data_IF_471602698988
#
_entry.id   IF_471602698988
#
_cell.length_a   1.000
_cell.length_b   1.000
_cell.length_c   1.000
_cell.angle_alpha   90.00
_cell.angle_beta   90.00
_cell.angle_gamma   90.00
#
_symmetry.space_group_name_H-M   'P 1'
#
loop_
_entity.id
_entity.type
_entity.pdbx_description
1 polymer ?
#
# COMPACT_ATOMS: atom_id res chain seq x y z
N UNK A 1 19.06 12.38 16.51
CA UNK A 1 17.94 12.68 15.45
C UNK A 1 16.54 12.96 16.49
N UNK A 2 16.06 14.36 16.69
CA UNK A 2 14.72 14.31 17.43
C UNK A 2 13.44 14.20 16.98
N UNK A 3 12.96 13.06 17.55
CA UNK A 3 11.57 12.40 17.21
C UNK A 3 10.76 13.30 16.35
N UNK A 4 10.38 14.46 16.23
CA UNK A 4 10.45 15.59 15.26
C UNK A 4 10.36 15.51 13.97
N UNK A 5 11.73 14.71 13.45
CA UNK A 5 12.42 15.20 12.39
C UNK A 5 11.92 13.79 11.79
N UNK A 6 11.58 12.62 12.19
CA UNK A 6 11.19 11.58 11.82
C UNK A 6 9.92 11.68 11.18
N UNK A 7 8.96 12.61 11.98
CA UNK A 7 7.06 12.63 11.87
C UNK A 7 7.57 13.79 10.67
N UNK A 8 7.95 14.65 10.29
CA UNK A 8 8.27 15.55 9.65
C UNK A 8 8.47 14.71 7.86
N UNK A 9 9.74 13.88 8.18
CA UNK A 9 10.12 13.03 7.01
C UNK A 9 8.61 12.30 6.49
N UNK A 10 7.68 11.69 7.08
CA UNK A 10 6.23 10.95 7.56
C UNK A 10 5.73 11.70 6.61
N UNK A 11 5.56 12.87 7.27
CA UNK A 11 4.20 14.19 7.05
C UNK A 11 4.42 14.53 5.50
N UNK A 12 5.96 15.04 4.90
CA UNK A 12 6.51 15.07 3.60
C UNK A 12 5.96 13.89 2.31
N UNK A 13 5.64 12.93 3.00
CA UNK A 13 5.65 11.97 2.27
C UNK A 13 4.28 11.43 2.26
N UNK A 14 3.37 11.96 3.04
CA UNK A 14 1.76 11.41 3.50
C UNK A 14 1.09 11.87 1.88
N UNK A 15 1.68 12.43 1.14
CA UNK A 15 0.77 11.98 -0.04
C UNK A 15 0.96 11.15 -0.75
N UNK A 16 2.29 10.06 -1.10
CA UNK A 16 1.92 9.11 -1.08
C UNK A 16 1.34 7.92 -0.79
N UNK A 17 0.83 7.98 0.82
CA UNK A 17 0.03 7.13 1.80
C UNK A 17 -1.31 6.80 0.90
N UNK A 18 -2.18 8.24 1.03
CA UNK A 18 -2.91 8.67 0.52
C UNK A 18 -3.40 8.33 -0.88
N UNK A 19 -2.39 8.55 -1.53
CA UNK A 19 -2.94 7.73 -3.09
C UNK A 19 -2.70 6.36 -3.31
N UNK A 20 -1.86 6.04 -2.38
CA UNK A 20 -1.57 4.18 -2.47
C UNK A 20 -2.79 3.62 -2.00
N UNK A 21 -3.53 4.37 -0.66
CA UNK A 21 -4.66 3.74 0.01
C UNK A 21 -5.63 3.76 -0.67
N UNK A 22 -5.93 4.62 -1.57
CA UNK A 22 -7.50 5.07 -2.62
C UNK A 22 -7.04 3.94 -3.85
N UNK A 23 -6.19 3.65 -3.79
CA UNK A 23 -5.87 3.26 -5.38
C UNK A 23 -6.13 1.60 -4.68
N UNK A 24 -5.38 1.25 -3.44
CA UNK A 24 -5.44 -0.02 -2.78
C UNK A 24 -7.58 -0.48 -2.99
N UNK A 25 -7.92 0.37 -2.17
CA UNK A 25 -9.25 0.24 -1.98
C UNK A 25 -10.17 -0.12 -3.20
N UNK A 26 -9.78 1.02 -4.70
CA UNK A 26 -10.36 0.31 -6.02
C UNK A 26 -10.13 -0.67 -6.11
N UNK A 27 -8.85 -1.41 -6.08
CA UNK A 27 -8.30 -2.29 -5.97
C UNK A 27 -9.03 -3.89 -5.76
N UNK A 28 -9.22 -3.55 -4.34
CA UNK A 28 -10.63 -4.28 -3.67
C UNK A 28 -12.03 -3.84 -4.30
N UNK A 29 -12.41 -2.79 -4.49
CA UNK A 29 -13.92 -2.91 -5.31
C UNK A 29 -13.61 -3.90 -6.63
N UNK A 30 -13.26 -3.68 -7.27
CA UNK A 30 -12.43 -4.59 -9.05
C UNK A 30 -12.52 -6.01 -8.56
N UNK A 31 -11.93 -6.22 -7.09
CA UNK A 31 -11.76 -7.79 -7.60
C UNK A 31 -13.06 -8.34 -6.83
N UNK A 32 -14.17 -7.64 -6.15
CA UNK A 32 -15.44 -8.29 -6.20
C UNK A 32 -16.26 -8.07 -7.54
N UNK A 33 -16.04 -6.84 -8.72
CA UNK A 33 -16.45 -7.11 -9.78
C UNK A 33 -16.28 -8.05 -10.48
N UNK A 34 -15.34 -8.57 -10.22
CA UNK A 34 -15.17 -9.93 -11.31
C UNK A 34 -15.95 -10.75 -11.33
N UNK A 35 -16.08 -11.83 -10.07
CA UNK A 35 -16.84 -13.04 -9.70
C UNK A 35 -18.57 -12.71 -9.88
N UNK A 36 -18.77 -10.96 -9.45
CA UNK A 36 -20.48 -10.70 -9.58
C UNK A 36 -20.54 -11.17 -11.71
N UNK A 37 -19.68 -10.44 -12.21
CA UNK A 37 -19.80 -10.76 -13.81
C UNK A 37 -19.66 -11.53 -14.18
N UNK A 38 -18.83 -13.08 -13.73
CA UNK A 38 -18.79 -13.87 -14.05
C UNK A 38 -19.68 -14.60 -14.09
N UNK A 39 -20.28 -14.68 -12.50
CA UNK A 39 -21.66 -15.30 -12.42
C UNK A 39 -23.10 -15.23 -13.25
N UNK A 40 -22.75 -13.97 -13.70
CA UNK A 40 -23.70 -13.22 -14.58
C UNK A 40 -23.74 -14.01 -15.88
N UNK A 41 -22.43 -14.44 -16.42
CA UNK A 41 -21.86 -15.12 -17.69
C UNK A 41 -21.83 -16.32 -17.20
N UNK A 42 -22.18 -16.84 -16.67
CA UNK A 42 -22.70 -18.43 -16.05
C UNK A 42 -23.90 -18.56 -16.10
N UNK A 43 -24.72 -17.58 -15.49
CA UNK A 43 -26.40 -17.96 -15.62
C UNK A 43 -26.96 -17.94 -17.20
N UNK A 44 -26.42 -17.92 -18.11
CA UNK A 44 -26.78 -18.13 -19.34
C UNK A 44 -26.69 -16.46 -20.30
N UNK A 45 -27.09 -15.33 -19.64
CA UNK A 45 -26.91 -14.36 -20.54
C UNK A 45 -26.20 -13.92 -21.50
N UNK A 46 -25.48 -14.44 -22.48
CA UNK A 46 -24.16 -14.76 -22.91
C UNK A 46 -24.79 -13.99 -24.85
N UNK A 47 -23.79 -12.40 -25.29
CA UNK A 47 -22.90 -12.47 -26.02
C UNK A 47 -21.82 -12.11 -25.72
N UNK A 48 -21.08 -12.23 -26.92
CA UNK A 48 -19.76 -11.97 -26.99
C UNK A 48 -19.16 -10.87 -26.35
N UNK A 49 -20.18 -9.56 -26.44
CA UNK A 49 -19.37 -7.96 -25.72
C UNK A 49 -19.62 -8.61 -24.32
N UNK A 50 -19.97 -9.58 -23.59
CA UNK A 50 -19.70 -9.59 -22.01
C UNK A 50 -18.42 -10.06 -21.39
N UNK A 51 -17.88 -10.88 -22.39
CA UNK A 51 -16.36 -11.43 -22.46
C UNK A 51 -15.04 -10.24 -22.17
N UNK A 52 -15.41 -9.46 -23.13
CA UNK A 52 -14.59 -8.31 -23.68
C UNK A 52 -14.54 -7.39 -22.04
N UNK A 53 -15.54 -7.37 -21.63
CA UNK A 53 -15.62 -6.78 -20.43
C UNK A 53 -15.11 -7.65 -19.26
N UNK A 54 -14.99 -8.43 -19.46
CA UNK A 54 -14.23 -9.44 -18.01
C UNK A 54 -12.40 -9.22 -18.29
N UNK A 55 -12.12 -9.16 -19.76
CA UNK A 55 -10.95 -8.97 -20.13
C UNK A 55 -10.59 -7.74 -19.94
N UNK A 56 -11.44 -6.88 -20.04
CA UNK A 56 -10.90 -5.10 -19.73
C UNK A 56 -10.61 -5.16 -18.46
N UNK A 57 -11.49 -5.76 -17.34
CA UNK A 57 -11.59 -5.56 -15.96
C UNK A 57 -10.05 -6.07 -15.69
N UNK A 58 -9.84 -6.91 -15.88
CA UNK A 58 -8.81 -7.98 -15.81
C UNK A 58 -6.85 -6.91 -16.31
N UNK A 59 -7.41 -6.15 -17.43
CA UNK A 59 -6.50 -5.62 -17.48
C UNK A 59 -6.06 -4.11 -16.92
N UNK A 60 -7.32 -3.59 -16.34
CA UNK A 60 -7.23 -2.51 -15.32
C UNK A 60 -7.00 -2.70 -14.11
N UNK A 61 -7.49 -3.92 -13.75
CA UNK A 61 -6.92 -4.36 -12.40
C UNK A 61 -4.99 -4.29 -12.76
N UNK A 62 -5.02 -5.19 -13.38
CA UNK A 62 -3.35 -5.04 -13.39
C UNK A 62 -2.82 -3.81 -13.95
N UNK A 63 -3.11 -3.31 -14.22
CA UNK A 63 -2.50 -1.54 -14.37
C UNK A 63 -2.45 -0.81 -13.40
N UNK A 64 -3.38 -0.96 -12.20
CA UNK A 64 -3.58 -0.36 -11.13
C UNK A 64 -2.13 -1.43 -9.94
N UNK A 65 -2.14 -2.18 -10.45
CA UNK A 65 -0.92 -3.19 -9.54
C UNK A 65 -0.08 -2.92 -10.24
N UNK A 66 0.70 -2.34 -11.03
CA UNK A 66 1.43 -1.75 -11.68
C UNK A 66 1.69 -0.25 -11.07
N UNK A 67 0.82 0.29 -11.14
CA UNK A 67 0.79 2.16 -10.68
C UNK A 67 1.11 1.74 -9.33
N UNK A 68 0.64 1.23 -8.41
CA UNK A 68 1.00 1.03 -6.47
C UNK A 68 2.23 0.76 -6.69
N UNK A 69 2.63 -0.32 -7.08
CA UNK A 69 3.93 -0.81 -7.34
C UNK A 69 5.07 0.04 -7.39
N UNK A 70 4.44 0.96 -8.06
CA UNK A 70 5.78 2.17 -9.17
C UNK A 70 5.67 3.17 -8.23
N UNK A 71 4.82 3.72 -7.34
CA UNK A 71 4.61 4.97 -6.33
C UNK A 71 5.57 4.08 -5.37
N UNK A 72 5.25 2.69 -4.65
CA UNK A 72 5.51 2.69 -3.28
C UNK A 72 7.33 2.40 -3.99
N UNK A 73 7.82 2.25 -4.90
CA UNK A 73 9.14 2.07 -5.26
C UNK A 73 9.71 3.69 -5.55
N UNK A 74 9.32 4.87 -6.05
CA UNK A 74 9.58 5.80 -6.20
C UNK A 74 9.72 6.73 -4.74
N UNK A 75 8.51 6.09 -3.87
CA UNK A 75 8.24 6.71 -2.05
C UNK A 75 9.42 6.36 -1.36
N UNK A 76 9.74 5.25 -1.44
CA UNK A 76 11.12 4.68 -0.93
C UNK A 76 12.35 4.51 -1.54
N UNK A 77 12.56 5.14 -2.20
CA UNK A 77 13.82 6.05 -2.77
C UNK A 77 14.33 7.42 -2.31
N UNK A 78 13.15 7.60 -2.51
CA UNK A 78 12.88 9.62 -1.66
C UNK A 78 13.17 9.49 -0.05
N UNK A 79 12.23 8.48 0.62
CA UNK A 79 12.58 8.27 1.75
C UNK A 79 13.93 7.48 2.35
N UNK A 80 14.71 7.04 1.39
CA UNK A 80 16.08 6.82 1.55
C UNK A 80 17.18 7.77 1.29
N UNK A 81 16.52 8.59 0.35
CA UNK A 81 18.01 10.33 0.44
C UNK A 81 17.61 11.08 1.32
N UNK A 82 16.40 11.33 1.89
CA UNK A 82 16.55 12.06 2.86
C UNK A 82 16.91 11.95 3.75
N UNK A 83 16.49 10.39 4.44
CA UNK A 83 17.00 10.01 5.64
C UNK A 83 18.78 10.26 5.43
N UNK A 84 19.30 9.89 4.86
CA UNK A 84 20.58 9.47 4.24
C UNK A 84 21.04 11.13 4.41
N UNK A 85 20.83 12.27 3.98
CA UNK A 85 21.01 13.64 3.78
C UNK A 85 20.58 14.01 5.54
N UNK A 86 19.79 13.73 6.20
CA UNK A 86 19.70 14.52 7.46
C UNK A 86 20.55 13.56 8.41
N UNK A 87 21.30 12.19 8.44
CA UNK A 87 22.01 11.36 9.27
C UNK A 87 23.31 12.25 8.87
N UNK A 88 23.60 12.12 7.40
CA UNK A 88 24.70 13.26 7.69
C UNK A 88 24.93 14.52 8.17
N UNK A 89 23.71 15.39 7.79
CA UNK A 89 23.79 16.80 8.91
C UNK A 89 23.66 16.19 10.20
N UNK A 90 23.54 15.80 10.83
CA UNK A 90 23.65 15.40 11.96
C UNK A 90 25.02 14.74 12.81
N UNK A 91 25.46 13.70 11.58
CA UNK A 91 26.74 13.40 12.06
C UNK A 91 28.13 14.50 11.91
N UNK A 92 27.90 15.37 11.19
CA UNK A 92 28.64 16.56 11.04
C UNK A 92 28.93 17.38 12.59
N UNK A 93 27.81 16.99 12.98
CA UNK A 93 27.56 17.79 14.06
C UNK A 93 28.21 17.47 15.67
N UNK A 94 27.91 16.16 15.73
CA UNK A 94 28.57 15.32 16.77
C UNK A 94 29.56 15.56 17.15
N UNK A 95 30.17 15.61 18.27
CA UNK A 95 31.86 15.66 19.15
C UNK A 95 32.12 13.72 19.03
N UNK A 96 33.48 13.84 18.27
CA UNK A 96 33.98 12.83 18.15
C UNK A 96 33.15 11.33 19.30
N UNK A 97 33.44 11.67 20.30
CA UNK A 97 32.91 10.79 21.63
C UNK A 97 31.83 9.83 21.35
N UNK A 98 31.44 10.08 21.19
CA UNK A 98 30.02 9.18 20.59
C UNK A 98 30.34 7.88 19.73
N UNK A 99 31.50 7.82 18.75
CA UNK A 99 31.65 7.13 17.87
C UNK A 99 32.34 5.91 17.93
N UNK A 100 33.73 6.16 19.27
CA UNK A 100 34.35 5.09 19.47
C UNK A 100 34.13 3.64 20.15
N UNK A 101 32.77 3.90 19.91
CA UNK A 101 32.52 2.20 20.99
C UNK A 101 31.92 1.17 19.82
N UNK A 102 31.50 1.67 18.64
CA UNK A 102 30.78 0.96 17.26
C UNK A 102 31.06 1.52 15.98
N UNK A 103 31.67 2.82 16.06
CA UNK A 103 32.02 3.79 14.84
C UNK A 103 30.68 4.38 14.23
N UNK A 104 30.70 5.28 13.25
CA UNK A 104 29.67 5.74 13.07
C UNK A 104 28.95 5.09 12.26
N UNK A 105 29.20 4.57 11.01
CA UNK A 105 29.07 3.42 10.18
C UNK A 105 27.75 2.37 11.14
N UNK A 106 28.02 1.94 11.74
CA UNK A 106 26.95 1.32 12.34
C UNK A 106 25.52 1.97 12.89
N UNK A 107 25.99 2.88 13.53
CA UNK A 107 24.45 3.75 14.01
C UNK A 107 23.61 4.51 12.53
N UNK A 108 24.45 4.56 11.55
CA UNK A 108 23.97 5.37 10.39
C UNK A 108 23.10 4.38 9.88
N UNK A 109 23.64 2.78 9.32
CA UNK A 109 22.85 1.95 9.19
C UNK A 109 21.50 1.16 10.30
N UNK A 110 21.66 1.13 11.65
CA UNK A 110 20.88 1.12 12.45
C UNK A 110 19.10 2.10 11.87
N UNK A 111 19.85 3.26 12.06
CA UNK A 111 18.78 4.18 12.02
C UNK A 111 18.30 3.88 10.61
N UNK A 112 18.86 4.07 9.12
CA UNK A 112 18.48 3.62 8.28
C UNK A 112 17.53 2.54 7.71
N UNK A 113 17.94 1.17 9.04
CA UNK A 113 16.87 0.65 8.48
C UNK A 113 15.79 0.30 8.92
N UNK A 114 16.04 1.10 10.45
CA UNK A 114 14.52 1.38 11.01
C UNK A 114 13.76 2.28 10.55
N UNK A 115 14.42 3.17 10.30
CA UNK A 115 13.71 4.57 9.27
C UNK A 115 12.77 3.19 7.79
N UNK A 116 13.85 3.11 7.64
CA UNK A 116 12.99 1.91 6.11
C UNK A 116 11.97 1.37 6.65
N UNK A 117 11.88 0.53 7.86
CA UNK A 117 11.28 -0.69 8.06
C UNK A 117 9.52 -0.21 8.66
N UNK A 118 9.69 1.32 8.36
CA UNK A 118 9.38 2.27 9.51
C UNK A 118 8.18 2.65 8.31
N UNK A 119 8.83 3.07 6.99
CA UNK A 119 8.46 3.75 5.90
C UNK A 119 7.53 2.47 5.08
N UNK A 120 8.31 1.11 5.23
CA UNK A 120 7.60 0.40 4.53
C UNK A 120 6.31 -0.15 5.21
N UNK A 121 6.00 0.20 6.18
CA UNK A 121 5.29 -0.58 7.34
C UNK A 121 4.04 0.53 7.21
N UNK A 122 4.32 1.71 6.55
CA UNK A 122 3.60 2.50 6.50
C UNK A 122 2.96 2.36 4.89
N UNK A 123 3.67 2.68 3.99
CA UNK A 123 3.39 2.11 2.42
C UNK A 123 2.47 1.00 1.77
N UNK A 124 2.84 0.28 2.82
CA UNK A 124 3.09 -1.11 2.09
C UNK A 124 1.74 -2.13 3.42
N UNK A 125 2.17 -1.61 4.41
CA UNK A 125 1.53 -3.14 5.32
C UNK A 125 0.07 -2.17 5.89
N UNK A 126 0.11 -1.10 6.29
CA UNK A 126 -1.05 -0.22 6.38
C UNK A 126 -2.66 0.15 5.71
N UNK A 127 -2.13 -0.20 4.04
CA UNK A 127 -3.22 -0.39 2.74
C UNK A 127 -3.37 -1.59 2.96
N UNK A 128 -2.67 -2.65 3.20
CA UNK A 128 -3.22 -3.95 3.01
C UNK A 128 -3.79 -4.43 4.21
N UNK A 129 -3.60 -4.00 5.06
CA UNK A 129 -4.67 -4.35 6.32
C UNK A 129 -5.97 -3.65 6.14
N UNK A 130 -5.99 -2.45 5.58
CA UNK A 130 -7.04 -1.41 5.15
C UNK A 130 -8.15 -2.61 4.26
N UNK A 131 -7.32 -3.03 3.04
CA UNK A 131 -8.11 -3.95 2.21
C UNK A 131 -8.22 -4.89 2.45
N UNK A 132 -7.25 -5.89 3.13
CA UNK A 132 -8.29 -6.76 4.03
C UNK A 132 -9.53 -7.16 4.66
N UNK A 133 -9.71 -5.78 5.51
CA UNK A 133 -10.74 -5.82 6.57
C UNK A 133 -11.85 -5.28 5.33
N UNK A 134 -11.62 -4.31 4.14
CA UNK A 134 -12.81 -3.68 3.35
C UNK A 134 -12.94 -5.21 2.55
N UNK A 135 -11.97 -5.93 1.99
CA UNK A 135 -12.72 -7.34 1.84
C UNK A 135 -13.40 -8.14 2.31
N UNK A 136 -13.04 -8.85 3.94
CA UNK A 136 -14.02 -9.30 4.93
C UNK A 136 -15.41 -8.76 4.98
N UNK A 137 -15.55 -7.58 5.20
CA UNK A 137 -16.68 -6.90 5.09
C UNK A 137 -17.74 -7.15 3.82
N UNK A 138 -16.85 -6.76 2.69
CA UNK A 138 -17.03 -6.89 1.41
C UNK A 138 -18.36 -8.48 1.23
N UNK A 139 -17.05 -9.81 1.54
CA UNK A 139 -17.51 -10.48 1.56
C UNK A 139 -18.73 -11.12 2.50
N UNK A 140 -18.49 -10.57 3.77
CA UNK A 140 -19.77 -11.12 4.73
C UNK A 140 -20.86 -9.99 4.05
N UNK A 141 -21.39 -9.30 3.61
CA UNK A 141 -22.27 -8.49 2.59
C UNK A 141 -23.46 -8.97 1.74
N UNK A 142 -21.93 -10.20 1.13
CA UNK A 142 -22.48 -10.65 -0.28
C UNK A 142 -23.33 -11.80 -0.14
N UNK A 143 -22.54 -12.32 1.11
CA UNK A 143 -22.77 -14.04 1.21
C UNK A 143 -24.40 -13.87 2.18
N UNK A 144 -24.44 -12.28 2.91
CA UNK A 144 -25.38 -12.02 3.72
C UNK A 144 -27.02 -11.68 2.74
N UNK A 145 -26.69 -11.21 1.93
CA UNK A 145 -27.54 -10.49 0.71
C UNK A 145 -28.43 -12.22 0.42
N UNK A 146 -27.28 -13.11 -0.49
CA UNK A 146 -27.31 -13.89 -1.24
C UNK A 146 -28.39 -14.97 -0.64
N UNK A 147 -27.80 -15.18 1.00
CA UNK A 147 -28.37 -15.87 2.00
C UNK A 147 -29.67 -15.45 2.28
N UNK A 148 -30.00 -14.07 2.50
CA UNK A 148 -31.60 -13.60 2.89
C UNK A 148 -32.22 -13.73 1.26
N UNK A 149 -31.88 -13.73 0.31
CA UNK A 149 -32.31 -13.97 -0.59
C UNK A 149 -33.11 -15.33 -1.16
N UNK A 150 -31.99 -16.24 -0.66
CA UNK A 150 -32.49 -17.93 -0.53
C UNK A 150 -33.67 -18.42 0.33
N UNK A 151 -33.71 -17.11 1.42
CA UNK A 151 -34.40 -17.77 2.65
C UNK A 151 -36.05 -16.38 2.29
N UNK A 152 -36.07 -16.15 1.17
CA UNK A 152 -36.98 -15.42 0.73
C UNK A 152 -38.23 -14.32 1.12
N UNK A 153 -37.46 -13.32 1.92
CA UNK A 153 -37.87 -11.98 2.72
C UNK A 153 -37.06 -10.96 1.86
#
# INVERSE_FOLDING_TARGET
MKLKNVFRLIKDNGKYVGVITILVIIQALLAFVLPITVSKVIDGDLEIKKYLIIFLIIVVTLLINLLIIQIKRSAIIKYKQNINMEIFNELTMVICQKYNEKGAAYYIERIGTAVYNFADFILTTIPSYIKTILTIILCLVLIGKDSLLLIGI
#
